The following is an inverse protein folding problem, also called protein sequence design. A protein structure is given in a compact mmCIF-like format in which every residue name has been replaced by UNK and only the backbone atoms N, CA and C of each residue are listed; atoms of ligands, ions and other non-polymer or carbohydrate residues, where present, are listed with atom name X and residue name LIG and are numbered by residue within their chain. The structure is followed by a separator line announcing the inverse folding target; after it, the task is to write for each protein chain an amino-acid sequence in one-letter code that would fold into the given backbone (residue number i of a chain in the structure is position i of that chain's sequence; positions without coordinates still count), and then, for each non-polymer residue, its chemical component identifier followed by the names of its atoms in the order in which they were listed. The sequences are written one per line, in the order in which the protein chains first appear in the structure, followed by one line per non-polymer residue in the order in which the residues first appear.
data_IF_550767711028
#
_entry.id   IF_550767711028
#
_cell.length_a   1.000
_cell.length_b   1.000
_cell.length_c   1.000
_cell.angle_alpha   90.00
_cell.angle_beta   90.00
_cell.angle_gamma   90.00
#
_symmetry.space_group_name_H-M   'P 1'
#
loop_
_entity.id
_entity.type
_entity.pdbx_description
1 polymer ?
#
# COMPACT_ATOMS: atom_id res chain seq x y z
N UNK A 1 3.87 17.88 12.26
CA UNK A 1 4.86 18.77 11.20
C UNK A 1 4.35 18.67 9.76
N UNK A 2 4.01 19.58 9.15
CA UNK A 2 3.83 19.11 7.67
C UNK A 2 4.73 19.44 7.12
N UNK A 3 4.69 18.07 6.29
CA UNK A 3 6.31 17.77 5.33
C UNK A 3 6.07 18.53 3.87
N UNK A 4 6.91 19.12 3.57
CA UNK A 4 6.60 19.79 2.49
C UNK A 4 6.76 19.15 1.10
N UNK A 5 5.70 19.13 0.04
CA UNK A 5 5.50 18.01 -0.99
C UNK A 5 4.68 16.89 -1.05
N UNK A 6 3.82 16.86 -0.35
CA UNK A 6 2.61 16.25 -0.48
C UNK A 6 1.97 16.31 -1.84
N UNK A 7 2.13 15.75 -2.91
CA UNK A 7 1.11 16.27 -4.22
C UNK A 7 -0.32 16.40 -3.58
N UNK A 8 -1.02 16.79 -3.59
CA UNK A 8 -2.45 17.27 -3.42
C UNK A 8 -2.90 16.16 -4.40
N UNK A 9 -3.76 15.30 -4.11
CA UNK A 9 -4.32 13.93 -5.06
C UNK A 9 -4.77 14.97 -6.07
N UNK A 10 -4.20 15.08 -7.23
CA UNK A 10 -5.15 15.26 -8.42
C UNK A 10 -5.95 14.62 -8.74
N UNK A 11 -7.27 15.24 -8.79
CA UNK A 11 -8.50 14.81 -8.51
C UNK A 11 -9.04 13.97 -10.07
N UNK A 12 -8.22 12.55 -9.81
CA UNK A 12 -8.14 11.68 -10.98
C UNK A 12 -9.19 11.49 -11.84
N UNK A 13 -10.63 11.49 -11.67
CA UNK A 13 -11.97 11.27 -12.06
C UNK A 13 -11.81 12.56 -12.49
N UNK A 14 -11.65 13.40 -12.72
CA UNK A 14 -12.32 14.57 -12.90
C UNK A 14 -11.44 15.17 -14.43
N UNK A 15 -10.05 14.73 -13.91
CA UNK A 15 -9.27 14.97 -15.33
C UNK A 15 -8.50 13.99 -16.31
N UNK A 16 -9.47 13.30 -16.44
CA UNK A 16 -9.11 11.96 -17.41
C UNK A 16 -9.76 12.54 -19.30
N UNK A 17 -11.22 12.71 -19.15
CA UNK A 17 -11.18 13.24 -20.18
C UNK A 17 -10.83 14.49 -21.23
N UNK A 18 -9.71 14.47 -21.63
CA UNK A 18 -9.15 15.28 -22.20
C UNK A 18 -9.06 15.24 -24.03
N UNK A 19 -8.87 13.65 -23.81
CA UNK A 19 -8.07 13.44 -25.73
C UNK A 19 -8.67 11.89 -25.90
N UNK A 20 -9.40 11.39 -27.01
CA UNK A 20 -9.76 10.55 -27.54
C UNK A 20 -9.62 8.70 -26.76
N UNK A 21 -8.60 8.86 -26.51
CA UNK A 21 -7.99 7.40 -25.84
C UNK A 21 -8.39 7.48 -24.48
N UNK A 22 -8.32 8.93 -23.55
CA UNK A 22 -8.64 8.59 -22.41
C UNK A 22 -10.40 8.50 -21.64
N UNK A 23 -11.24 9.00 -22.81
CA UNK A 23 -12.57 8.79 -22.71
C UNK A 23 -12.97 6.89 -23.03
N UNK A 24 -12.64 6.30 -24.06
CA UNK A 24 -11.66 5.23 -23.96
C UNK A 24 -11.14 4.02 -22.51
N UNK A 25 -10.14 4.50 -22.18
CA UNK A 25 -9.88 3.93 -20.51
C UNK A 25 -10.29 4.20 -19.84
N UNK A 26 -11.46 5.90 -19.73
CA UNK A 26 -12.24 5.83 -18.41
C UNK A 26 -13.79 5.17 -18.72
N UNK A 27 -13.73 4.67 -19.66
CA UNK A 27 -15.00 4.19 -19.73
C UNK A 27 -15.31 2.53 -19.52
N UNK A 28 -14.13 1.85 -20.09
CA UNK A 28 -13.48 0.63 -19.86
C UNK A 28 -12.95 0.28 -18.30
N UNK A 29 -12.68 0.82 -17.30
CA UNK A 29 -12.58 0.89 -15.99
C UNK A 29 -13.81 1.40 -15.35
N UNK A 30 -14.18 2.29 -15.68
CA UNK A 30 -15.19 2.64 -14.59
C UNK A 30 -14.84 3.64 -14.08
N UNK A 31 -16.18 4.94 -13.76
CA UNK A 31 -15.38 5.91 -12.72
C UNK A 31 -15.56 5.55 -11.38
N UNK A 32 -15.75 4.70 -10.79
CA UNK A 32 -15.68 4.19 -9.30
C UNK A 32 -14.20 4.28 -9.22
N UNK A 33 -13.54 3.45 -9.57
CA UNK A 33 -12.04 3.27 -9.90
C UNK A 33 -11.30 4.52 -9.43
N UNK A 34 -11.31 5.39 -9.91
CA UNK A 34 -11.06 6.92 -10.38
C UNK A 34 -11.51 7.47 -9.06
N UNK A 35 -12.54 7.51 -8.84
CA UNK A 35 -13.04 8.15 -7.46
C UNK A 35 -12.69 7.85 -6.31
N UNK A 36 -11.97 6.44 -5.87
CA UNK A 36 -11.60 5.76 -4.93
C UNK A 36 -10.14 6.31 -4.93
N UNK A 37 -9.57 6.43 -6.38
CA UNK A 37 -8.08 6.69 -6.05
C UNK A 37 -7.86 8.35 -6.12
N UNK A 38 -7.74 8.44 -4.19
CA UNK A 38 -6.96 9.52 -3.71
C UNK A 38 -5.91 9.81 -2.76
N UNK A 39 -5.67 10.91 -2.90
CA UNK A 39 -3.97 10.92 -1.86
C UNK A 39 -4.11 10.85 -0.61
N UNK A 40 -3.53 11.27 0.49
CA UNK A 40 -3.77 10.69 1.80
C UNK A 40 -5.02 12.23 2.44
N UNK A 41 -5.77 11.41 2.70
CA UNK A 41 -7.29 12.64 3.46
C UNK A 41 -6.78 11.72 5.43
N UNK A 42 -5.59 12.50 5.76
CA UNK A 42 -5.71 12.01 7.05
C UNK A 42 -6.85 12.18 8.33
N UNK A 43 -7.88 13.01 7.92
CA UNK A 43 -8.82 13.70 8.72
C UNK A 43 -9.97 12.36 8.58
N UNK A 44 -10.58 11.68 7.26
CA UNK A 44 -11.95 11.28 7.37
C UNK A 44 -11.23 9.51 7.07
N UNK A 45 -10.29 9.27 6.63
CA UNK A 45 -9.84 7.89 6.23
C UNK A 45 -8.77 7.89 7.12
N UNK A 46 -7.80 8.33 7.30
CA UNK A 46 -6.70 8.61 7.59
C UNK A 46 -5.21 8.15 6.92
N UNK A 47 -4.34 7.10 7.79
CA UNK A 47 -2.98 7.08 6.59
C UNK A 47 -2.92 5.53 6.72
N UNK A 48 -2.33 5.12 5.68
CA UNK A 48 -1.72 3.39 5.61
C UNK A 48 -0.27 3.59 6.03
N UNK A 49 0.49 4.53 5.66
CA UNK A 49 1.69 4.51 6.62
C UNK A 49 1.47 4.52 7.88
N UNK A 50 0.70 5.31 8.19
CA UNK A 50 0.82 5.75 9.62
C UNK A 50 -0.23 4.67 10.80
N UNK A 51 -0.79 4.21 10.10
CA UNK A 51 -1.60 3.00 10.42
C UNK A 51 -2.76 3.45 11.41
N UNK A 52 -3.33 4.42 10.71
CA UNK A 52 -4.33 5.21 11.54
C UNK A 52 -5.71 5.25 10.56
N UNK A 53 -6.81 5.82 11.36
CA UNK A 53 -7.96 5.83 10.99
C UNK A 53 -8.69 4.97 10.53
N UNK A 54 -9.53 4.04 9.24
CA UNK A 54 -9.87 3.58 8.70
C UNK A 54 -8.92 2.44 8.30
N UNK A 55 -7.82 2.61 8.17
CA UNK A 55 -6.63 1.72 7.88
C UNK A 55 -5.95 0.62 9.15
N UNK A 56 -6.05 1.33 9.73
CA UNK A 56 -5.41 0.90 11.36
C UNK A 56 -6.68 -0.38 11.71
N UNK A 57 -8.17 0.32 12.19
CA UNK A 57 -8.89 -0.11 12.46
C UNK A 57 -9.44 -1.90 11.34
N UNK A 58 -8.96 -1.77 10.04
CA UNK A 58 -8.93 -2.76 9.06
C UNK A 58 -7.86 -3.93 9.35
N UNK A 59 -6.96 -3.51 10.13
CA UNK A 59 -5.46 -3.98 10.07
C UNK A 59 -6.01 -5.22 11.79
N UNK A 60 -6.52 -3.90 12.36
CA UNK A 60 -7.48 -4.79 13.61
C UNK A 60 -8.30 -5.63 13.33
N UNK A 61 -8.84 -5.80 12.51
CA UNK A 61 -10.33 -6.33 12.45
C UNK A 61 -9.36 -7.54 11.34
N UNK A 62 -8.60 -7.47 10.99
CA UNK A 62 -7.56 -8.85 10.54
C UNK A 62 -7.29 -9.31 11.35
N UNK A 63 -6.14 -8.42 12.18
CA UNK A 63 -5.35 -9.46 13.26
C UNK A 63 -5.96 -10.74 14.11
N UNK A 64 -7.54 -9.71 14.48
CA UNK A 64 -8.43 -10.81 14.92
C UNK A 64 -9.37 -11.95 14.00
N UNK A 65 -9.18 -11.69 12.91
CA UNK A 65 -9.81 -12.80 12.16
C UNK A 65 -8.63 -13.86 11.71
N UNK A 66 -7.40 -13.56 11.75
CA UNK A 66 -6.47 -14.35 11.12
C UNK A 66 -5.49 -14.78 12.46
N UNK A 67 -5.70 -14.48 13.62
CA UNK A 67 -5.70 -14.89 15.10
C UNK A 67 -3.97 -14.42 15.21
N UNK A 68 -3.99 -13.10 14.77
CA UNK A 68 -2.63 -12.56 14.83
C UNK A 68 -2.46 -11.59 16.17
N UNK A 69 -1.49 -11.18 16.52
CA UNK A 69 -1.61 -9.92 17.57
C UNK A 69 -1.53 -8.69 16.84
N UNK A 70 -0.77 -8.69 16.01
CA UNK A 70 -1.13 -7.37 15.02
C UNK A 70 -0.88 -7.97 13.67
N UNK A 71 -1.93 -7.34 12.52
CA UNK A 71 -1.59 -7.32 11.17
C UNK A 71 -1.28 -5.73 10.26
N UNK A 72 -0.56 -5.95 8.66
CA UNK A 72 -0.26 -4.85 8.60
C UNK A 72 -0.52 -5.08 7.40
N UNK A 73 -1.36 -4.29 6.91
CA UNK A 73 -1.63 -4.02 5.06
C UNK A 73 -0.75 -3.64 4.30
N UNK A 74 -0.14 -4.29 3.10
CA UNK A 74 1.07 -4.37 2.62
C UNK A 74 0.43 -3.83 0.73
N UNK A 75 0.75 -2.99 -0.14
CA UNK A 75 0.05 -2.63 -1.32
C UNK A 75 1.36 -2.95 -2.41
N UNK A 76 2.33 -3.64 -1.68
CA UNK A 76 3.53 -4.06 -2.97
C UNK A 76 3.63 -5.70 -2.74
N UNK A 77 2.54 -5.80 -2.39
CA UNK A 77 3.03 -7.89 -2.70
C UNK A 77 3.31 -8.24 -1.40
N UNK A 78 3.11 -9.82 -0.80
CA UNK A 78 3.94 -10.68 -0.52
C UNK A 78 6.33 -10.25 -0.86
N UNK A 79 6.20 -10.04 -1.54
CA UNK A 79 7.45 -9.54 -2.02
C UNK A 79 7.74 -8.09 -1.47
N UNK A 80 7.28 -7.56 -1.47
CA UNK A 80 7.20 -6.25 -0.93
C UNK A 80 7.10 -6.32 0.97
N UNK A 81 6.04 -7.59 1.42
CA UNK A 81 6.28 -7.72 2.63
C UNK A 81 7.24 -8.77 2.90
N UNK A 82 8.12 -9.69 2.77
CA UNK A 82 9.45 -10.10 2.91
C UNK A 82 10.14 -9.27 2.64
N UNK A 83 10.91 -8.05 1.90
CA UNK A 83 11.72 -7.64 2.27
C UNK A 83 11.27 -6.54 3.88
N UNK A 84 10.20 -6.28 3.73
CA UNK A 84 9.78 -5.10 5.71
C UNK A 84 9.81 -6.27 6.44
N UNK A 85 10.06 -7.28 6.37
CA UNK A 85 10.35 -8.32 7.48
C UNK A 85 11.52 -8.62 7.64
N UNK A 86 12.62 -8.95 6.71
CA UNK A 86 13.55 -9.27 6.51
C UNK A 86 14.95 -7.64 7.03
N UNK A 87 14.48 -6.92 6.63
CA UNK A 87 15.36 -5.03 7.12
C UNK A 87 14.56 -5.05 8.59
N UNK A 88 13.77 -5.42 9.13
CA UNK A 88 13.45 -5.45 10.40
C UNK A 88 13.74 -6.72 11.38
N UNK A 89 14.35 -7.38 10.74
CA UNK A 89 15.15 -8.54 11.82
C UNK A 89 16.56 -9.23 11.57
N UNK A 90 17.07 -8.57 10.44
CA UNK A 90 18.24 -8.86 10.16
C UNK A 90 19.41 -7.54 10.27
N UNK A 91 20.41 -7.57 10.56
CA UNK A 91 21.36 -6.74 10.28
C UNK A 91 22.47 -7.19 9.10
N UNK A 92 23.84 -6.47 8.39
CA UNK A 92 24.44 -7.11 7.86
C UNK A 92 25.87 -7.88 9.02
N UNK A 93 26.07 -9.06 8.59
CA UNK A 93 26.80 -9.99 9.30
C UNK A 93 25.90 -10.84 10.51
N UNK A 94 24.83 -10.66 10.27
CA UNK A 94 23.93 -11.67 10.94
C UNK A 94 23.75 -12.78 10.11
N UNK A 95 24.09 -14.20 11.06
CA UNK A 95 23.52 -15.29 10.62
C UNK A 95 22.25 -16.05 10.63
N UNK A 96 21.53 -16.03 9.72
CA UNK A 96 20.02 -16.18 9.33
C UNK A 96 19.79 -17.50 8.61
N UNK A 97 18.60 -18.20 9.38
CA UNK A 97 18.75 -19.47 8.75
C UNK A 97 17.27 -19.20 8.09
N UNK A 98 17.69 -20.18 6.14
CA UNK A 98 16.50 -19.38 5.41
C UNK A 98 15.71 -20.59 5.13
N UNK A 99 15.10 -21.07 4.33
CA UNK A 99 14.20 -22.02 3.92
C UNK A 99 14.87 -22.28 2.75
N UNK A 100 15.14 -24.07 2.33
CA UNK A 100 15.54 -23.76 0.77
C UNK A 100 15.03 -23.56 -0.54
N UNK A 101 13.55 -23.85 -0.49
CA UNK A 101 12.36 -23.36 -1.50
C UNK A 101 12.13 -21.72 -0.75
N UNK A 102 12.33 -21.00 0.05
CA UNK A 102 11.76 -19.78 -0.29
C UNK A 102 12.24 -19.07 -1.16
N UNK A 103 10.66 -17.67 -1.45
CA UNK A 103 10.96 -17.29 -2.43
C UNK A 103 11.94 -15.81 -2.11
N UNK A 104 13.05 -16.12 -2.33
CA UNK A 104 13.90 -14.96 -2.73
C UNK A 104 13.45 -13.60 -3.01
N UNK A 105 13.65 -12.37 -2.37
CA UNK A 105 12.80 -11.43 -2.24
C UNK A 105 13.74 -10.28 -3.15
N UNK A 106 15.67 -10.66 -3.11
CA UNK A 106 16.08 -10.04 -3.05
C UNK A 106 16.66 -10.50 -4.75
N UNK A 107 16.03 -11.26 -5.33
CA UNK A 107 16.67 -11.11 -6.76
C UNK A 107 15.80 -10.81 -7.98
N UNK A 108 15.13 -9.07 -6.98
CA UNK A 108 14.97 -8.36 -8.47
C UNK A 108 15.34 -7.16 -8.73
N UNK A 109 17.13 -7.15 -8.63
CA UNK A 109 17.76 -5.75 -8.83
C UNK A 109 18.29 -6.19 -9.89
#
# INVERSE_FOLDING_TARGET
MNIPGQRQATRAALVLPKHPPDVSYHDYYGENLFRTDMGIERTSLGSLLDHTGAFGESEKYAARVFGADRSWSVVVGTSGSNRTIMQACMTDNDVVVVDRTAINPSNKV
#
